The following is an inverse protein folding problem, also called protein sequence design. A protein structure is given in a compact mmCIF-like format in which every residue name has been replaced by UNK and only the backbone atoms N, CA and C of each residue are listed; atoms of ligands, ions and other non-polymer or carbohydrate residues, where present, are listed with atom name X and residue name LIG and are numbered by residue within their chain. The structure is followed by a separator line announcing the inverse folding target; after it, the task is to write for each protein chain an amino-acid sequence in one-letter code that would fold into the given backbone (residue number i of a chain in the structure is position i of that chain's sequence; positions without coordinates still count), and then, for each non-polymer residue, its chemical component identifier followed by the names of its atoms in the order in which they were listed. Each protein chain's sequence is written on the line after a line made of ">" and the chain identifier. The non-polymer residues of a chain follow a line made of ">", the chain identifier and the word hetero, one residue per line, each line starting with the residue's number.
data_IF_388818315293
#
_entry.id   IF_388818315293
#
_cell.length_a   1.000
_cell.length_b   1.000
_cell.length_c   1.000
_cell.angle_alpha   90.00
_cell.angle_beta   90.00
_cell.angle_gamma   90.00
#
_symmetry.space_group_name_H-M   'P 1'
#
loop_
_entity.id
_entity.type
_entity.pdbx_description
1 polymer ?
#
# COMPACT_ATOMS: atom_id res chain seq x y z
N UNK A 1 -3.29 28.39 -0.04
CA UNK A 1 -4.15 29.14 -0.96
C UNK A 1 -5.83 28.21 -1.14
N UNK A 2 -7.03 29.03 -1.30
CA UNK A 2 -8.12 28.30 -1.13
C UNK A 2 -8.22 27.57 -2.27
N UNK A 3 -8.68 26.96 -2.73
CA UNK A 3 -9.43 26.32 -4.27
C UNK A 3 -8.08 25.18 -5.14
N UNK A 4 -6.89 24.99 -4.62
CA UNK A 4 -5.65 24.47 -5.01
C UNK A 4 -5.73 22.99 -3.93
N UNK A 5 -5.87 21.74 -4.65
CA UNK A 5 -6.60 20.88 -3.77
C UNK A 5 -5.83 19.77 -4.25
N UNK A 6 -4.30 19.58 -3.86
CA UNK A 6 -3.06 18.47 -4.28
C UNK A 6 -3.35 16.78 -3.06
N UNK A 7 -3.84 16.32 -3.62
CA UNK A 7 -4.54 14.90 -2.80
C UNK A 7 -3.74 13.68 -3.10
N UNK A 8 -3.20 13.23 -4.43
CA UNK A 8 -2.15 12.31 -4.84
C UNK A 8 -0.97 12.54 -5.24
N UNK A 9 -0.92 13.93 -5.45
CA UNK A 9 0.47 13.66 -6.01
C UNK A 9 1.56 14.61 -5.32
N UNK A 10 3.02 14.34 -5.03
CA UNK A 10 3.92 14.96 -4.35
C UNK A 10 4.29 16.01 -5.08
N UNK A 11 4.54 17.24 -4.58
CA UNK A 11 5.37 18.63 -5.11
C UNK A 11 6.86 17.92 -5.42
N UNK A 12 7.66 18.71 -6.26
CA UNK A 12 8.80 19.12 -6.96
C UNK A 12 9.48 20.37 -6.51
N UNK A 13 10.70 20.03 -6.49
CA UNK A 13 11.06 21.90 -6.42
C UNK A 13 12.24 21.91 -6.87
N UNK A 14 12.29 23.20 -7.43
CA UNK A 14 13.94 23.87 -7.62
C UNK A 14 14.41 24.94 -6.46
N UNK A 15 15.62 25.37 -6.75
CA UNK A 15 15.96 26.34 -5.79
C UNK A 15 15.39 27.44 -5.17
N UNK A 16 14.33 27.86 -6.24
CA UNK A 16 13.46 29.18 -6.15
C UNK A 16 11.70 28.80 -6.03
N UNK A 17 11.22 27.23 -6.47
CA UNK A 17 9.73 27.53 -6.68
C UNK A 17 9.26 25.66 -6.14
N UNK A 18 8.51 25.47 -5.71
CA UNK A 18 7.48 24.21 -5.15
C UNK A 18 6.34 24.24 -6.89
N UNK A 19 6.81 23.68 -7.09
CA UNK A 19 4.99 22.71 -8.16
C UNK A 19 4.81 22.08 -7.83
N UNK A 20 3.28 21.78 -7.85
CA UNK A 20 2.39 21.04 -7.48
C UNK A 20 1.01 20.69 -8.55
N UNK A 21 1.26 20.18 -8.59
CA UNK A 21 -0.37 19.31 -9.61
C UNK A 21 -1.34 18.82 -8.71
N UNK A 22 -2.73 19.60 -9.14
CA UNK A 22 -4.18 18.91 -8.19
C UNK A 22 -4.69 18.00 -8.55
N UNK A 23 -5.50 17.58 -8.63
CA UNK A 23 -6.99 16.46 -8.93
C UNK A 23 -7.13 16.95 -10.51
N UNK A 24 -7.57 18.17 -10.52
CA UNK A 24 -8.12 18.50 -12.01
C UNK A 24 -7.06 18.87 -12.75
N UNK A 25 -6.15 18.42 -12.69
CA UNK A 25 -4.95 18.54 -13.66
C UNK A 25 -4.25 20.15 -13.59
N UNK A 26 -4.55 20.94 -12.44
CA UNK A 26 -4.09 22.06 -12.57
C UNK A 26 -2.65 22.38 -12.11
N UNK A 27 -1.73 22.49 -13.01
CA UNK A 27 -0.31 22.66 -12.24
C UNK A 27 0.20 24.25 -12.04
N UNK A 28 0.60 24.56 -10.99
CA UNK A 28 0.49 25.76 -10.13
C UNK A 28 2.47 25.76 -9.50
N UNK A 29 2.88 26.99 -9.32
CA UNK A 29 4.19 27.29 -9.12
C UNK A 29 4.22 27.96 -7.63
N UNK A 30 4.88 27.70 -6.60
CA UNK A 30 4.83 28.76 -6.02
C UNK A 30 6.26 29.17 -5.07
N UNK A 31 6.38 30.36 -4.67
CA UNK A 31 7.72 31.16 -4.61
C UNK A 31 7.93 30.49 -3.06
N UNK A 32 9.12 29.48 -2.59
CA UNK A 32 9.68 29.10 -1.73
C UNK A 32 9.72 29.55 -0.35
N UNK A 33 10.26 31.20 -0.60
CA UNK A 33 10.33 32.35 0.81
C UNK A 33 9.29 32.54 1.13
N UNK A 34 8.27 32.46 0.66
CA UNK A 34 6.85 33.26 0.32
C UNK A 34 5.62 32.92 0.87
N UNK A 35 5.81 31.40 -0.17
CA UNK A 35 4.52 30.65 -0.09
C UNK A 35 3.23 31.05 -0.89
N UNK A 36 3.77 32.14 -1.80
CA UNK A 36 2.62 32.80 -2.65
C UNK A 36 2.63 32.11 -4.18
N UNK A 37 1.50 31.55 -4.22
CA UNK A 37 1.28 31.07 -5.71
C UNK A 37 1.91 32.63 -7.02
N UNK A 38 2.79 31.65 -7.42
CA UNK A 38 2.95 32.96 -8.68
C UNK A 38 2.46 32.33 -9.49
N UNK A 39 2.15 31.12 -10.48
CA UNK A 39 0.92 31.25 -11.72
C UNK A 39 0.23 29.47 -11.36
N UNK A 40 -0.36 29.81 -12.58
CA UNK A 40 -1.31 28.18 -12.69
C UNK A 40 -0.90 27.72 -13.93
N UNK A 41 -1.63 26.76 -14.14
CA UNK A 41 -1.78 26.56 -15.62
C UNK A 41 -2.94 25.18 -15.39
N UNK A 42 -3.92 24.71 -16.27
CA UNK A 42 -4.60 23.90 -16.50
C UNK A 42 -4.42 23.10 -17.75
N UNK A 43 -3.99 21.95 -17.46
CA UNK A 43 -3.45 20.58 -18.23
C UNK A 43 -4.67 19.96 -18.76
N UNK A 44 -5.95 19.97 -18.35
CA UNK A 44 -7.25 19.43 -18.86
C UNK A 44 -8.22 18.47 -17.66
N UNK A 45 -7.91 17.37 -17.39
CA UNK A 45 -8.82 16.66 -16.53
C UNK A 45 -8.06 15.85 -15.53
N UNK A 46 -8.52 14.97 -14.77
CA UNK A 46 -8.12 13.88 -13.46
C UNK A 46 -6.84 13.78 -14.06
N UNK A 47 -6.28 13.58 -12.64
CA UNK A 47 -4.40 13.61 -12.59
C UNK A 47 -4.02 13.07 -11.18
N UNK A 48 -3.46 11.98 -11.27
CA UNK A 48 -2.97 11.53 -9.98
C UNK A 48 -1.26 11.54 -9.84
N UNK A 49 -0.89 11.12 -11.11
CA UNK A 49 0.59 11.16 -10.62
C UNK A 49 1.31 12.01 -10.35
N UNK A 50 2.61 11.97 -9.28
CA UNK A 50 3.20 13.57 -9.21
C UNK A 50 3.86 13.81 -10.52
N UNK A 51 4.18 15.17 -10.28
CA UNK A 51 4.93 15.79 -11.57
C UNK A 51 6.82 15.20 -11.10
N UNK A 52 7.27 15.25 -12.26
CA UNK A 52 8.76 15.03 -12.06
C UNK A 52 9.23 16.36 -12.48
N UNK A 53 10.67 17.05 -11.57
CA UNK A 53 11.45 17.66 -12.24
C UNK A 53 12.54 16.98 -12.62
N UNK A 54 13.16 17.42 -14.06
CA UNK A 54 14.21 16.96 -14.66
C UNK A 54 14.78 17.61 -15.67
N UNK A 55 16.06 17.94 -15.44
CA UNK A 55 16.73 19.08 -16.99
C UNK A 55 16.06 20.53 -16.69
N UNK A 56 15.76 20.79 -15.65
CA UNK A 56 14.57 22.32 -16.12
C UNK A 56 13.43 22.30 -16.61
N UNK A 57 12.90 21.08 -16.96
CA UNK A 57 11.44 20.32 -17.30
C UNK A 57 10.63 19.73 -16.24
N UNK A 58 9.18 19.85 -16.14
CA UNK A 58 8.43 19.59 -15.69
C UNK A 58 8.11 18.34 -16.18
N UNK A 59 7.35 17.29 -16.11
CA UNK A 59 7.07 15.64 -16.64
C UNK A 59 5.63 15.22 -15.96
N UNK A 60 4.21 15.73 -16.53
CA UNK A 60 3.23 15.32 -16.21
C UNK A 60 2.54 14.25 -16.98
N UNK A 61 2.04 13.26 -16.54
CA UNK A 61 0.79 12.22 -16.69
C UNK A 61 -0.50 12.99 -16.39
N UNK A 62 -1.32 12.31 -17.36
CA UNK A 62 -3.22 12.89 -17.05
C UNK A 62 -3.80 11.52 -17.24
N UNK A 63 -4.82 11.28 -16.65
CA UNK A 63 -5.91 10.34 -16.65
C UNK A 63 -6.55 10.13 -17.99
N UNK A 64 -6.85 10.94 -18.74
CA UNK A 64 -7.31 10.74 -20.60
C UNK A 64 -5.66 10.28 -21.48
N UNK A 65 -4.68 9.94 -20.90
CA UNK A 65 -3.89 9.63 -21.66
C UNK A 65 -2.73 10.60 -22.08
N UNK A 66 -3.07 11.95 -21.95
CA UNK A 66 -2.26 12.64 -22.28
C UNK A 66 -0.94 12.90 -21.23
N UNK A 67 0.49 13.27 -22.13
CA UNK A 67 1.84 13.53 -20.96
C UNK A 67 2.32 14.86 -21.91
N UNK A 68 2.81 15.36 -20.38
CA UNK A 68 3.12 17.12 -20.81
C UNK A 68 4.65 17.32 -20.65
N UNK A 69 5.35 17.63 -21.45
CA UNK A 69 6.81 17.99 -20.97
C UNK A 69 6.44 19.76 -21.15
N UNK A 70 6.69 20.31 -19.59
CA UNK A 70 6.58 21.47 -19.38
C UNK A 70 7.89 22.09 -19.42
N UNK A 71 7.67 23.60 -19.84
CA UNK A 71 9.27 24.05 -19.04
C UNK A 71 8.86 25.63 -17.97
N UNK A 72 9.12 25.51 -17.05
CA UNK A 72 8.88 26.18 -16.09
C UNK A 72 9.62 27.55 -15.95
N UNK A 73 8.95 29.03 -15.49
CA UNK A 73 9.53 29.94 -15.40
C UNK A 73 9.22 30.58 -14.60
N UNK A 74 9.97 32.39 -14.41
CA UNK A 74 9.52 33.03 -13.15
C UNK A 74 7.88 33.20 -13.10
N UNK A 75 7.55 33.23 -14.27
CA UNK A 75 6.17 34.26 -14.35
C UNK A 75 5.25 33.11 -15.05
N UNK A 76 5.47 32.14 -15.67
CA UNK A 76 4.36 30.97 -16.14
C UNK A 76 5.79 29.69 -16.54
N UNK A 77 4.33 28.91 -17.38
CA UNK A 77 5.31 27.62 -18.01
C UNK A 77 4.58 27.07 -19.63
N UNK A 78 5.74 26.81 -20.21
CA UNK A 78 5.91 26.64 -21.19
C UNK A 78 5.05 25.47 -21.42
N UNK A 79 4.39 24.95 -22.43
CA UNK A 79 4.16 23.34 -22.89
C UNK A 79 5.00 23.62 -24.51
N UNK A 80 6.44 22.31 -23.64
CA UNK A 80 7.27 22.18 -24.73
C UNK A 80 6.72 20.61 -25.66
N UNK A 81 6.35 20.05 -25.31
CA UNK A 81 5.59 18.93 -25.81
C UNK A 81 3.99 18.28 -25.02
N UNK A 82 3.02 17.72 -25.84
CA UNK A 82 1.85 17.21 -25.55
C UNK A 82 1.65 15.66 -26.57
N UNK A 83 1.70 14.77 -25.49
CA UNK A 83 1.81 13.30 -26.39
C UNK A 83 0.41 12.82 -25.81
N UNK A 84 -0.06 11.88 -26.89
CA UNK A 84 -1.52 10.76 -26.33
C UNK A 84 -0.73 9.53 -26.52
N UNK A 85 -0.94 8.81 -25.54
CA UNK A 85 -1.44 7.90 -24.77
C UNK A 85 -2.35 7.17 -25.24
N UNK A 86 -2.17 6.14 -26.58
CA UNK A 86 -3.57 5.27 -26.89
C UNK A 86 -3.96 6.54 -28.21
N UNK A 87 -5.42 6.33 -27.94
CA UNK A 87 -6.21 7.22 -28.85
C UNK A 87 -7.20 8.23 -28.13
N UNK A 88 -7.86 9.22 -29.21
CA UNK A 88 -8.74 10.13 -28.37
C UNK A 88 -9.87 9.55 -28.32
N UNK A 89 -10.48 8.10 -28.57
CA UNK A 89 -11.57 7.77 -27.96
C UNK A 89 -11.55 6.43 -27.42
N UNK A 90 -10.10 6.02 -27.17
CA UNK A 90 -9.48 5.05 -26.24
C UNK A 90 -8.42 5.40 -25.73
N UNK A 91 -8.10 6.16 -24.70
CA UNK A 91 -7.10 6.89 -24.07
C UNK A 91 -6.25 5.42 -22.90
N UNK A 92 -5.25 5.54 -22.99
CA UNK A 92 -4.26 4.96 -22.17
C UNK A 92 -4.27 5.93 -20.85
N UNK A 93 -4.74 5.87 -19.42
CA UNK A 93 -4.73 6.68 -18.36
C UNK A 93 -3.14 6.27 -17.81
N UNK A 94 -2.66 7.54 -17.75
CA UNK A 94 -1.59 7.81 -16.81
C UNK A 94 -1.94 8.28 -15.19
N UNK A 95 -2.03 6.69 -14.37
CA UNK A 95 -2.05 6.91 -13.59
C UNK A 95 -0.63 7.40 -12.17
N UNK A 96 0.58 6.43 -13.07
CA UNK A 96 1.89 6.72 -12.75
C UNK A 96 2.54 8.28 -12.52
N UNK A 97 3.40 7.93 -11.69
CA UNK A 97 4.25 9.03 -11.85
C UNK A 97 5.53 8.81 -13.18
N UNK A 98 5.95 9.54 -13.85
CA UNK A 98 6.95 9.20 -15.01
C UNK A 98 8.41 9.29 -14.31
N UNK A 99 9.25 8.82 -14.81
CA UNK A 99 11.02 8.57 -14.10
C UNK A 99 11.27 9.15 -15.57
N UNK A 100 12.61 10.05 -14.88
CA UNK A 100 13.76 10.31 -15.65
C UNK A 100 15.13 9.78 -15.04
N UNK A 101 15.14 8.95 -16.24
CA UNK A 101 16.97 8.28 -15.32
C UNK A 101 17.44 8.24 -17.36
N UNK A 102 19.21 8.29 -16.98
CA UNK A 102 19.87 7.58 -17.87
C UNK A 102 19.54 8.30 -19.82
N UNK A 103 19.10 9.56 -19.33
CA UNK A 103 18.67 10.08 -20.92
C UNK A 103 17.21 9.94 -21.28
N UNK A 104 16.36 9.09 -20.76
CA UNK A 104 15.13 8.49 -21.31
C UNK A 104 14.32 9.27 -20.07
N UNK A 105 12.87 9.16 -20.58
CA UNK A 105 11.48 9.34 -19.72
C UNK A 105 10.90 8.33 -19.81
N UNK A 106 10.62 7.50 -18.75
CA UNK A 106 9.74 6.58 -18.72
C UNK A 106 8.70 6.48 -18.28
N UNK A 107 7.42 6.28 -18.90
CA UNK A 107 6.14 6.65 -18.43
C UNK A 107 5.10 5.44 -18.79
N UNK A 108 4.81 4.94 -17.38
CA UNK A 108 3.85 4.00 -17.29
C UNK A 108 2.15 4.44 -17.11
N UNK A 109 1.65 4.07 -18.68
CA UNK A 109 0.16 3.80 -18.43
C UNK A 109 -0.33 2.57 -17.98
N UNK A 110 -1.94 2.49 -17.60
CA UNK A 110 -2.59 1.76 -17.26
C UNK A 110 -2.58 0.17 -18.28
N UNK A 111 -2.18 0.15 -19.70
CA UNK A 111 -1.39 -0.74 -20.62
C UNK A 111 -0.49 -1.06 -20.92
N UNK A 112 0.83 0.05 -20.35
CA UNK A 112 2.07 -0.47 -21.20
C UNK A 112 3.05 0.76 -20.56
N UNK A 113 4.48 0.37 -20.66
CA UNK A 113 5.85 1.13 -20.44
C UNK A 113 6.20 1.84 -21.18
N UNK A 114 6.39 2.96 -21.47
CA UNK A 114 6.90 3.68 -22.36
C UNK A 114 8.61 4.25 -22.18
N UNK A 115 9.47 3.87 -23.03
CA UNK A 115 10.74 4.98 -22.90
C UNK A 115 11.17 5.59 -24.31
N UNK A 116 10.85 6.74 -23.45
CA UNK A 116 11.29 7.84 -24.44
C UNK A 116 12.38 8.46 -24.54
N UNK A 117 13.08 8.51 -26.13
CA UNK A 117 14.39 9.56 -25.73
C UNK A 117 15.14 8.71 -26.89
N UNK A 118 16.13 9.25 -27.29
CA UNK A 118 17.43 8.83 -28.23
C UNK A 118 17.45 7.08 -27.87
N UNK A 119 17.20 6.58 -29.51
CA UNK A 119 17.68 5.02 -29.40
C UNK A 119 19.28 5.44 -29.34
N UNK A 120 19.63 4.86 -28.25
CA UNK A 120 21.08 4.66 -28.21
C UNK A 120 21.28 3.09 -28.74
N UNK A 121 21.97 3.64 -29.89
CA UNK A 121 22.35 2.44 -30.82
C UNK A 121 23.28 1.53 -29.26
N UNK A 122 23.30 0.21 -29.38
CA UNK A 122 23.45 -0.74 -28.23
C UNK A 122 25.43 -0.15 -28.48
N UNK A 123 26.08 0.25 -27.79
CA UNK A 123 27.28 0.03 -28.04
C UNK A 123 27.76 -0.97 -28.63
N UNK A 124 28.50 -1.54 -29.59
CA UNK A 124 29.19 -2.63 -30.66
C UNK A 124 30.54 -2.85 -29.61
N UNK A 125 30.67 -2.64 -28.12
CA UNK A 125 31.37 -3.73 -27.31
C UNK A 125 30.83 -4.27 -26.10
N UNK A 126 31.46 -5.15 -25.59
CA UNK A 126 30.98 -5.73 -24.54
C UNK A 126 31.93 -4.98 -23.72
N UNK A 127 31.08 -4.25 -22.67
CA UNK A 127 31.50 -3.36 -21.37
C UNK A 127 32.59 -4.60 -21.00
N UNK A 128 34.02 -4.75 -20.86
CA UNK A 128 34.75 -5.29 -19.91
C UNK A 128 33.78 -5.52 -18.92
N UNK A 129 33.58 -6.68 -18.37
CA UNK A 129 33.04 -6.92 -16.68
C UNK A 129 33.98 -6.02 -15.82
N UNK A 130 33.28 -5.30 -15.67
CA UNK A 130 33.36 -4.17 -14.06
C UNK A 130 34.09 -5.38 -13.03
N UNK A 131 35.75 -5.17 -12.77
CA UNK A 131 36.20 -5.79 -11.59
C UNK A 131 35.10 -6.19 -10.82
N UNK A 132 35.32 -7.63 -10.34
CA UNK A 132 34.09 -7.73 -9.13
C UNK A 132 34.30 -6.64 -8.08
N UNK A 133 33.48 -6.22 -8.12
CA UNK A 133 33.16 -5.26 -6.81
C UNK A 133 33.06 -6.19 -5.37
N UNK A 134 34.24 -5.36 -4.62
CA UNK A 134 34.34 -6.50 -3.10
C UNK A 134 33.27 -7.12 -2.82
N UNK A 135 32.67 -8.45 -1.91
CA UNK A 135 31.78 -8.82 -1.94
C UNK A 135 31.03 -7.62 -0.87
N UNK A 136 29.61 -7.17 -1.21
CA UNK A 136 28.93 -6.29 -0.73
C UNK A 136 28.50 -6.72 0.51
N UNK A 137 28.79 -6.20 2.14
CA UNK A 137 28.38 -6.63 3.26
C UNK A 137 27.41 -6.50 3.89
N UNK A 138 26.39 -7.42 4.21
CA UNK A 138 24.96 -7.63 4.37
C UNK A 138 24.75 -6.67 5.52
N UNK A 139 23.46 -5.86 5.31
CA UNK A 139 22.78 -4.73 6.15
C UNK A 139 21.81 -5.22 6.41
N UNK A 140 20.74 -5.87 5.54
CA UNK A 140 19.56 -6.09 5.70
C UNK A 140 19.52 -7.76 5.41
N UNK A 141 18.27 -8.39 6.22
CA UNK A 141 18.10 -9.56 5.80
C UNK A 141 16.67 -9.26 5.71
N UNK A 142 15.69 -10.07 4.24
CA UNK A 142 14.16 -10.53 3.93
C UNK A 142 14.16 -12.10 4.32
N UNK A 143 12.97 -11.84 4.76
CA UNK A 143 12.17 -13.24 4.80
C UNK A 143 11.32 -13.05 3.33
N UNK A 144 11.41 -14.36 2.59
CA UNK A 144 10.25 -14.44 1.14
C UNK A 144 9.48 -15.52 1.51
N UNK A 145 8.11 -16.16 1.33
CA UNK A 145 7.70 -15.05 1.31
C UNK A 145 7.47 -13.99 2.73
N UNK A 146 6.89 -12.69 2.38
CA UNK A 146 7.21 -11.67 3.59
C UNK A 146 5.71 -12.13 4.59
N UNK A 147 4.46 -12.19 3.54
CA UNK A 147 3.82 -13.14 4.40
C UNK A 147 3.11 -13.72 4.00
N UNK A 148 1.94 -14.64 4.82
CA UNK A 148 1.22 -15.87 4.19
C UNK A 148 0.39 -16.27 5.23
N UNK A 149 -0.69 -17.04 4.85
CA UNK A 149 -1.91 -17.40 4.87
C UNK A 149 -1.82 -18.87 5.09
N UNK A 150 -1.78 -19.92 6.14
CA UNK A 150 -2.09 -21.09 5.79
C UNK A 150 -3.17 -21.82 6.97
N UNK A 151 -3.42 -23.07 6.22
CA UNK A 151 -4.59 -24.08 6.94
C UNK A 151 -3.55 -24.85 8.48
N UNK A 152 -4.37 -24.70 9.63
CA UNK A 152 -3.52 -25.78 10.12
C UNK A 152 -2.99 -27.15 9.86
N UNK A 153 -1.63 -27.67 10.16
CA UNK A 153 -1.21 -28.64 9.33
C UNK A 153 -0.17 -27.93 8.15
N UNK A 154 -0.66 -26.65 7.62
CA UNK A 154 0.23 -26.95 6.24
C UNK A 154 1.30 -26.57 6.35
N UNK A 155 2.44 -26.26 6.11
CA UNK A 155 3.83 -25.87 5.46
C UNK A 155 4.22 -24.54 4.43
N UNK A 156 5.17 -24.14 4.64
CA UNK A 156 5.78 -23.13 3.91
C UNK A 156 6.94 -22.77 4.08
N UNK A 157 7.60 -23.05 2.97
CA UNK A 157 9.40 -23.07 2.44
C UNK A 157 9.78 -21.25 3.02
N UNK A 158 10.55 -21.05 3.82
CA UNK A 158 10.60 -19.56 3.98
C UNK A 158 12.32 -19.31 3.38
N UNK A 159 12.56 -18.58 2.81
CA UNK A 159 14.03 -17.98 2.18
C UNK A 159 14.84 -16.67 2.81
N UNK A 160 15.61 -17.13 3.77
CA UNK A 160 16.36 -15.70 4.04
C UNK A 160 16.83 -15.08 2.52
N UNK A 161 16.65 -13.81 2.42
CA UNK A 161 17.51 -13.23 1.35
C UNK A 161 18.69 -11.94 1.93
N UNK A 162 19.48 -11.92 1.80
CA UNK A 162 20.48 -10.86 2.33
C UNK A 162 20.75 -9.79 1.07
N UNK A 163 20.83 -8.85 1.63
CA UNK A 163 21.14 -7.22 1.06
C UNK A 163 22.04 -6.20 1.54
N UNK A 164 22.58 -5.55 0.76
CA UNK A 164 23.52 -4.42 0.90
C UNK A 164 22.65 -3.26 1.62
N UNK A 165 23.51 -2.18 1.88
CA UNK A 165 22.91 -1.07 2.44
C UNK A 165 22.39 -0.23 1.20
N UNK A 166 23.23 -0.33 0.04
CA UNK A 166 22.29 0.27 -0.80
C UNK A 166 20.54 -0.20 -1.60
N UNK A 167 20.16 -2.02 -0.97
CA UNK A 167 19.31 -2.43 -0.87
C UNK A 167 19.55 -3.50 -2.44
N UNK A 168 20.93 -3.20 -3.05
CA UNK A 168 20.91 -4.74 -3.77
C UNK A 168 21.22 -5.69 -3.32
N UNK A 169 20.75 -6.98 -3.77
CA UNK A 169 19.99 -8.60 -3.63
C UNK A 169 21.66 -8.86 -3.69
N UNK A 170 22.20 -9.33 -2.36
CA UNK A 170 23.69 -10.31 -2.47
C UNK A 170 23.44 -11.87 -2.64
N UNK A 171 22.65 -12.69 -1.84
CA UNK A 171 22.66 -13.72 -1.89
C UNK A 171 20.87 -14.30 -1.22
N UNK A 172 20.80 -15.67 -1.03
CA UNK A 172 20.17 -16.66 -0.52
C UNK A 172 20.98 -16.95 0.44
N UNK A 173 20.90 -17.29 2.09
CA UNK A 173 21.23 -17.42 3.32
C UNK A 173 20.81 -18.32 3.71
N UNK A 174 20.95 -19.92 3.30
CA UNK A 174 20.76 -21.56 3.50
C UNK A 174 20.83 -21.36 5.36
N UNK A 175 21.55 -21.12 5.72
CA UNK A 175 22.41 -21.00 6.88
C UNK A 175 21.85 -19.92 7.95
N UNK A 176 20.62 -19.70 7.88
CA UNK A 176 19.82 -18.40 8.92
C UNK A 176 19.55 -19.00 9.85
N UNK A 177 19.41 -18.46 11.28
CA UNK A 177 18.92 -19.59 12.23
C UNK A 177 17.37 -18.95 12.06
N UNK A 178 16.65 -19.78 12.45
CA UNK A 178 15.01 -19.68 12.38
C UNK A 178 14.63 -19.62 13.90
N UNK A 179 13.37 -18.64 14.16
CA UNK A 179 12.86 -18.79 15.26
C UNK A 179 11.36 -18.32 14.68
N UNK A 180 10.50 -18.91 15.84
CA UNK A 180 9.21 -18.23 15.98
C UNK A 180 8.46 -17.96 17.06
N UNK A 181 8.11 -17.03 17.05
CA UNK A 181 7.22 -15.88 17.81
C UNK A 181 5.61 -15.96 17.72
N UNK A 182 5.22 -15.99 18.59
CA UNK A 182 3.63 -15.74 19.22
C UNK A 182 2.48 -16.65 17.83
N UNK A 183 3.60 -17.55 17.45
CA UNK A 183 2.68 -18.68 16.64
C UNK A 183 2.61 -20.02 16.35
N UNK A 184 1.53 -20.28 16.17
CA UNK A 184 1.24 -22.17 16.83
C UNK A 184 1.85 -22.19 15.44
N UNK A 185 3.32 -23.52 15.75
CA UNK A 185 3.33 -24.21 14.88
C UNK A 185 5.31 -23.95 15.40
N UNK A 186 5.79 -24.78 13.62
CA UNK A 186 7.50 -24.88 14.38
C UNK A 186 8.48 -24.28 12.93
N UNK A 187 9.70 -23.78 13.26
CA UNK A 187 10.52 -23.90 12.02
C UNK A 187 11.49 -24.75 11.82
N UNK A 188 12.06 -25.02 11.20
CA UNK A 188 13.69 -26.39 11.20
C UNK A 188 14.50 -25.42 10.45
N UNK A 189 15.63 -25.89 10.46
CA UNK A 189 16.69 -25.20 10.01
C UNK A 189 16.18 -24.96 8.56
N UNK A 190 16.22 -25.67 7.62
CA UNK A 190 15.90 -25.37 6.43
C UNK A 190 15.02 -24.49 5.54
N UNK A 191 14.28 -23.62 7.20
CA UNK A 191 13.43 -22.78 7.02
C UNK A 191 11.85 -23.18 6.60
N UNK A 192 11.82 -24.09 6.79
CA UNK A 192 9.89 -25.02 6.32
C UNK A 192 9.44 -24.48 7.76
N UNK A 193 8.69 -23.64 7.35
CA UNK A 193 7.27 -23.87 8.68
C UNK A 193 6.36 -24.35 8.80
N UNK A 194 5.95 -25.02 9.96
CA UNK A 194 4.97 -26.45 9.78
C UNK A 194 3.90 -25.62 10.89
N UNK A 195 2.96 -25.19 10.59
CA UNK A 195 1.56 -24.62 11.22
C UNK A 195 1.05 -26.01 12.12
N UNK A 196 0.61 -25.17 12.95
CA UNK A 196 0.14 -26.55 14.23
C UNK A 196 -0.82 -27.08 13.92
N UNK A 197 -1.45 -28.13 14.31
CA UNK A 197 -2.41 -28.73 13.65
C UNK A 197 -4.06 -28.57 13.88
N UNK A 198 -4.02 -27.66 14.64
CA UNK A 198 -4.90 -27.35 14.96
C UNK A 198 -5.35 -25.36 15.65
N UNK A 199 -6.42 -24.59 15.21
CA UNK A 199 -6.40 -23.40 15.77
C UNK A 199 -6.36 -22.42 14.91
N UNK A 200 -6.38 -21.26 15.30
CA UNK A 200 -5.54 -20.07 14.59
C UNK A 200 -4.41 -19.62 14.97
N UNK A 201 -3.41 -18.93 14.53
CA UNK A 201 -3.17 -17.66 15.49
C UNK A 201 -2.32 -17.07 14.33
N UNK A 202 -1.45 -15.83 15.13
CA UNK A 202 -0.79 -15.22 13.87
C UNK A 202 0.60 -14.59 15.10
N UNK A 203 1.37 -14.37 14.11
CA UNK A 203 3.02 -14.02 14.76
C UNK A 203 4.13 -14.40 13.49
N UNK A 204 5.12 -13.88 13.98
CA UNK A 204 6.19 -13.92 13.23
C UNK A 204 6.91 -15.72 13.36
N UNK A 205 7.72 -15.56 11.73
CA UNK A 205 8.88 -16.17 12.01
C UNK A 205 10.19 -15.25 11.51
N UNK A 206 11.29 -15.90 11.98
CA UNK A 206 12.25 -14.14 12.24
C UNK A 206 13.51 -15.42 11.34
N UNK A 207 14.17 -15.15 10.98
CA UNK A 207 15.58 -15.60 10.38
C UNK A 207 16.85 -14.59 10.64
N UNK A 208 17.50 -15.05 11.61
CA UNK A 208 18.80 -14.31 11.76
C UNK A 208 20.30 -14.97 11.04
N UNK A 209 20.58 -13.77 10.59
CA UNK A 209 21.95 -13.80 9.98
C UNK A 209 23.33 -12.98 10.50
N UNK A 210 24.31 -13.42 11.31
CA UNK A 210 25.47 -12.54 11.33
C UNK A 210 25.06 -11.25 12.23
N UNK A 211 23.61 -11.40 13.32
CA UNK A 211 23.61 -10.70 13.88
C UNK A 211 22.16 -9.78 13.60
N UNK A 212 21.78 -9.38 12.03
CA UNK A 212 20.74 -9.20 11.34
C UNK A 212 19.65 -10.22 11.61
N UNK A 213 18.32 -9.57 11.89
CA UNK A 213 17.33 -10.40 11.53
C UNK A 213 16.18 -9.75 10.66
N UNK A 214 15.62 -10.40 9.83
CA UNK A 214 14.36 -10.16 8.97
C UNK A 214 13.32 -11.19 9.46
N UNK A 215 12.11 -10.84 9.09
CA UNK A 215 10.77 -11.58 9.96
C UNK A 215 9.75 -11.53 8.60
N UNK A 216 9.20 -12.85 8.77
CA UNK A 216 7.46 -12.76 8.22
C UNK A 216 6.81 -13.15 8.67
N UNK A 217 5.38 -12.57 8.22
CA UNK A 217 4.19 -12.64 8.91
C UNK A 217 3.43 -13.86 8.33
N UNK A 218 3.06 -14.92 9.32
CA UNK A 218 2.31 -16.25 9.16
C UNK A 218 0.64 -15.78 9.83
N UNK A 219 -0.07 -15.93 9.19
CA UNK A 219 -1.10 -16.40 9.81
C UNK A 219 -1.78 -17.61 9.32
N UNK A 220 -2.21 -18.40 10.14
CA UNK A 220 -2.78 -19.85 10.62
C UNK A 220 -4.22 -19.49 11.04
N UNK A 221 -4.99 -19.74 10.10
CA UNK A 221 -6.51 -20.01 9.71
C UNK A 221 -6.92 -21.03 9.70
N UNK A 222 -8.13 -21.64 10.48
CA UNK A 222 -8.88 -22.78 10.51
C UNK A 222 -9.80 -22.49 9.64
N UNK A 223 -10.07 -24.06 9.67
CA UNK A 223 -11.45 -24.14 8.36
C UNK A 223 -12.65 -23.89 9.11
N UNK A 224 -14.04 -23.25 8.26
CA UNK A 224 -14.94 -22.67 8.32
C UNK A 224 -15.95 -24.17 9.22
N UNK A 225 -16.70 -23.50 10.34
CA UNK A 225 -17.60 -22.30 10.50
C UNK A 225 -16.63 -21.85 11.63
N UNK A 226 -17.07 -20.66 11.79
CA UNK A 226 -16.33 -20.19 12.23
C UNK A 226 -17.06 -18.90 13.59
N UNK A 227 -17.62 -19.19 15.01
CA UNK A 227 -18.11 -18.38 15.49
C UNK A 227 -17.54 -17.27 17.05
N UNK A 228 -17.76 -16.36 17.24
CA UNK A 228 -17.49 -15.22 18.45
C UNK A 228 -18.44 -14.84 19.04
N UNK A 229 -18.52 -15.18 20.05
CA UNK A 229 -18.93 -14.70 21.39
C UNK A 229 -19.02 -13.43 22.23
N UNK A 230 -17.21 -13.44 22.06
CA UNK A 230 -16.62 -12.92 22.89
C UNK A 230 -16.72 -13.25 24.44
N UNK A 231 -17.72 -13.62 24.96
CA UNK A 231 -18.06 -14.06 26.48
C UNK A 231 -16.93 -14.45 26.92
N UNK A 232 -16.40 -15.50 26.74
CA UNK A 232 -15.23 -15.82 27.30
C UNK A 232 -13.77 -15.25 26.59
N UNK A 233 -13.43 -14.33 26.32
CA UNK A 233 -12.57 -13.81 26.16
C UNK A 233 -11.34 -13.36 27.19
N UNK A 234 -10.29 -13.66 27.56
CA UNK A 234 -9.88 -12.95 28.21
C UNK A 234 -8.61 -11.28 27.85
N UNK A 235 -8.79 -11.67 26.82
CA UNK A 235 -7.92 -10.59 26.29
C UNK A 235 -9.16 -8.96 25.72
N UNK A 236 -8.68 -7.98 25.72
CA UNK A 236 -9.43 -7.13 25.14
C UNK A 236 -9.12 -7.08 23.79
N UNK A 237 -8.33 -7.82 23.55
CA UNK A 237 -7.79 -7.52 22.16
C UNK A 237 -8.66 -8.90 20.91
N UNK A 238 -8.79 -8.22 20.23
CA UNK A 238 -9.45 -9.89 18.85
C UNK A 238 -8.36 -10.07 18.35
N UNK A 239 -9.06 -11.61 18.35
CA UNK A 239 -7.66 -12.13 17.67
C UNK A 239 -7.37 -11.69 16.62
N UNK A 240 -5.39 -12.38 16.85
CA UNK A 240 -4.83 -11.80 16.26
C UNK A 240 -3.96 -11.95 14.81
N UNK A 241 -5.16 -13.34 14.24
CA UNK A 241 -5.21 -13.33 13.20
C UNK A 241 -6.38 -12.72 12.40
N UNK A 242 -7.05 -11.88 13.07
CA UNK A 242 -8.23 -10.77 12.30
C UNK A 242 -7.02 -9.96 11.33
N UNK A 243 -7.37 -9.14 10.15
CA UNK A 243 -6.67 -8.12 9.43
C UNK A 243 -7.56 -7.06 10.01
N UNK A 244 -6.43 -5.78 10.09
CA UNK A 244 -7.38 -4.78 10.13
C UNK A 244 -7.64 -3.81 11.47
N UNK A 245 -7.77 -5.16 12.59
CA UNK A 245 -8.60 -5.04 13.63
C UNK A 245 -7.22 -4.76 14.58
N UNK A 246 -6.31 -4.87 14.83
CA UNK A 246 -5.77 -3.93 15.82
C UNK A 246 -5.47 -2.75 15.88
N UNK A 247 -6.03 -1.99 17.13
CA UNK A 247 -5.70 -0.41 17.82
C UNK A 247 -7.35 -0.12 17.09
N UNK A 248 -8.02 -0.57 16.60
CA UNK A 248 -9.55 -0.12 15.98
C UNK A 248 -10.65 -0.43 16.55
N UNK A 249 -10.37 -1.86 16.86
CA UNK A 249 -11.74 -2.71 17.38
C UNK A 249 -11.01 -3.45 18.70
N UNK A 250 -11.69 -3.53 19.72
CA UNK A 250 -11.43 -3.68 21.39
C UNK A 250 -13.01 -4.69 22.00
N UNK A 251 -12.09 -5.66 22.64
CA UNK A 251 -13.23 -5.87 23.53
C UNK A 251 -14.05 -5.38 24.44
N UNK A 252 -14.74 -5.29 24.83
CA UNK A 252 -15.61 -4.42 25.78
C UNK A 252 -16.77 -5.36 26.29
N UNK A 253 -16.71 -4.57 27.96
CA UNK A 253 -18.28 -5.19 28.66
C UNK A 253 -19.02 -4.28 28.57
N UNK A 254 -20.45 -4.46 27.77
CA UNK A 254 -21.64 -3.34 27.67
C UNK A 254 -22.59 -3.82 28.64
N UNK A 255 -23.21 -2.83 29.71
CA UNK A 255 -24.16 -3.23 30.38
C UNK A 255 -25.15 -3.45 29.60
N UNK A 256 -26.12 -4.96 29.90
CA UNK A 256 -26.95 -5.33 29.14
C UNK A 256 -26.80 -5.69 28.49
N UNK A 257 -25.96 -5.94 27.78
CA UNK A 257 -25.25 -6.65 26.29
C UNK A 257 -24.60 -7.88 26.41
N UNK A 258 -23.64 -7.44 27.42
CA UNK A 258 -22.77 -8.81 27.96
C UNK A 258 -21.19 -8.46 26.92
N UNK A 259 -20.29 -8.99 26.57
CA UNK A 259 -18.73 -8.79 25.90
C UNK A 259 -18.96 -8.84 24.68
N UNK A 260 -18.50 -7.80 24.21
CA UNK A 260 -19.24 -7.46 22.60
C UNK A 260 -17.59 -6.24 22.16
N UNK A 261 -17.22 -6.55 20.13
CA UNK A 261 -16.54 -5.88 19.94
C UNK A 261 -16.85 -4.84 19.59
N UNK A 262 -16.37 -3.64 19.99
CA UNK A 262 -16.68 -1.86 20.31
C UNK A 262 -14.87 -1.56 19.20
N UNK A 263 -15.66 -0.43 18.11
CA UNK A 263 -14.92 0.12 17.82
C UNK A 263 -14.48 1.37 18.43
N UNK A 264 -13.45 1.14 18.85
CA UNK A 264 -12.07 2.50 19.08
C UNK A 264 -12.20 4.16 18.97
N UNK A 265 -12.30 4.79 20.41
CA UNK A 265 -13.41 5.83 20.02
C UNK A 265 -12.27 7.36 19.44
N UNK A 266 -10.73 7.06 19.29
CA UNK A 266 -10.10 8.46 19.13
C UNK A 266 -9.65 8.17 17.81
N UNK A 267 -9.99 8.53 16.49
CA UNK A 267 -9.17 8.44 15.46
C UNK A 267 -9.76 8.96 14.28
N UNK A 268 -9.47 10.24 14.47
CA UNK A 268 -9.31 11.26 13.06
C UNK A 268 -8.82 10.69 11.92
N UNK A 269 -8.46 9.50 11.69
CA UNK A 269 -7.70 8.86 11.06
C UNK A 269 -8.74 8.16 10.42
N UNK A 270 -9.20 7.30 11.25
CA UNK A 270 -10.27 6.15 11.21
C UNK A 270 -11.73 5.93 10.92
N UNK A 271 -12.31 7.29 10.64
CA UNK A 271 -13.38 7.51 10.51
C UNK A 271 -14.04 5.83 9.35
N UNK A 272 -13.40 5.13 9.20
CA UNK A 272 -13.93 4.15 8.35
C UNK A 272 -13.01 2.72 9.11
N UNK A 273 -13.32 2.17 9.87
CA UNK A 273 -12.76 1.11 10.20
C UNK A 273 -13.18 -0.52 9.38
N UNK A 274 -12.78 -0.94 8.68
CA UNK A 274 -12.58 -2.73 7.72
C UNK A 274 -11.57 -3.03 8.67
N UNK A 275 -12.36 -4.51 9.39
CA UNK A 275 -11.78 -5.62 9.73
C UNK A 275 -12.24 -7.02 8.60
N UNK A 276 -11.34 -7.74 9.01
CA UNK A 276 -10.96 -8.75 7.61
C UNK A 276 -11.03 -10.24 8.61
N UNK A 277 -11.24 -10.88 8.25
CA UNK A 277 -11.32 -12.23 8.71
C UNK A 277 -11.21 -13.43 7.66
N UNK A 278 -10.20 -14.40 7.85
CA UNK A 278 -9.94 -15.38 6.99
C UNK A 278 -9.66 -14.85 5.71
N UNK A 279 -9.08 -16.18 4.84
CA UNK A 279 -8.16 -15.79 3.68
C UNK A 279 -9.13 -15.48 2.83
N UNK A 280 -8.85 -14.52 1.36
CA UNK A 280 -9.43 -14.04 0.28
C UNK A 280 -10.21 -15.01 -0.81
N UNK A 281 -9.46 -16.38 -0.50
CA UNK A 281 -10.15 -16.94 -1.58
C UNK A 281 -11.15 -18.12 -1.12
N UNK A 282 -11.94 -17.61 0.29
CA UNK A 282 -12.82 -18.20 1.19
C UNK A 282 -13.92 -18.38 -0.09
N UNK A 283 -15.00 -19.56 0.05
CA UNK A 283 -16.17 -19.29 -0.75
C UNK A 283 -17.39 -20.46 0.26
N UNK A 284 -18.47 -19.78 -0.46
CA UNK A 284 -19.41 -20.79 0.31
C UNK A 284 -19.98 -20.74 1.73
N UNK A 285 -19.55 -19.30 1.93
CA UNK A 285 -20.16 -19.41 3.21
C UNK A 285 -21.66 -18.10 3.20
N UNK A 286 -21.95 -18.26 4.73
CA UNK A 286 -23.16 -16.98 5.35
C UNK A 286 -22.43 -16.41 6.55
N UNK A 287 -22.40 -15.13 6.65
CA UNK A 287 -22.00 -14.42 7.36
C UNK A 287 -23.63 -13.82 8.00
N UNK A 288 -23.20 -14.40 9.41
CA UNK A 288 -24.60 -13.67 10.50
C UNK A 288 -23.19 -12.68 11.61
N UNK A 289 -24.68 -11.95 11.79
CA UNK A 289 -23.67 -11.02 13.11
C UNK A 289 -25.01 -9.70 13.25
N UNK A 290 -24.81 -10.12 15.09
CA UNK A 290 -25.68 -9.16 15.49
C UNK A 290 -24.65 -7.62 15.61
N UNK A 291 -25.16 -6.75 15.29
CA UNK A 291 -24.76 -4.83 15.22
C UNK A 291 -25.39 -4.35 16.14
N UNK A 292 -24.77 -3.47 16.93
CA UNK A 292 -25.82 -2.05 17.64
C UNK A 292 -24.92 -0.78 17.20
N UNK A 293 -25.33 0.23 16.84
CA UNK A 293 -25.18 1.18 16.28
C UNK A 293 -25.52 2.65 17.88
N UNK A 294 -24.43 3.29 18.17
CA UNK A 294 -24.55 3.97 19.35
C UNK A 294 -24.52 5.53 18.95
N UNK A 295 -26.29 6.15 19.58
CA UNK A 295 -25.74 7.46 19.33
C UNK A 295 -25.24 8.20 20.39
N UNK A 296 -23.94 9.55 19.70
CA UNK A 296 -23.15 10.26 19.91
C UNK A 296 -23.55 11.92 19.46
N UNK A 297 -24.18 12.39 20.74
CA UNK A 297 -24.31 14.38 19.51
C UNK A 297 -25.12 14.10 18.39
N UNK A 298 -26.42 13.12 18.58
CA UNK A 298 -27.37 13.13 17.33
C UNK A 298 -27.02 12.66 16.17
N UNK A 299 -25.91 11.73 16.33
CA UNK A 299 -25.19 11.33 15.21
C UNK A 299 -25.14 9.49 15.82
N UNK A 300 -25.40 8.82 15.07
CA UNK A 300 -25.63 7.54 14.74
C UNK A 300 -24.31 7.03 13.41
N UNK A 301 -23.31 5.91 14.00
CA UNK A 301 -22.07 5.26 13.28
C UNK A 301 -22.83 4.50 12.45
N UNK A 302 -22.49 4.23 11.09
CA UNK A 302 -22.70 3.35 10.44
C UNK A 302 -21.79 2.34 10.34
N UNK A 303 -22.80 0.49 10.63
CA UNK A 303 -22.18 -0.15 11.10
C UNK A 303 -22.76 -1.13 9.72
N UNK A 304 -21.73 -2.72 9.23
CA UNK A 304 -22.58 -3.73 9.19
C UNK A 304 -21.19 -4.48 8.63
N UNK A 305 -21.40 -5.31 7.64
CA UNK A 305 -20.82 -6.61 7.00
C UNK A 305 -19.98 -6.48 5.64
N UNK A 306 -19.08 -6.95 5.29
CA UNK A 306 -18.44 -6.46 3.78
C UNK A 306 -18.21 -8.15 3.78
N UNK A 307 -18.03 -8.25 2.22
CA UNK A 307 -17.96 -9.72 1.50
C UNK A 307 -16.88 -9.16 0.24
N UNK A 308 -15.52 -9.39 0.11
CA UNK A 308 -14.99 -8.70 -0.90
C UNK A 308 -15.20 -6.89 -1.08
N UNK A 309 -15.93 -6.78 -2.12
CA UNK A 309 -15.80 -5.44 -2.62
C UNK A 309 -17.63 -4.93 -2.03
N UNK A 310 -18.50 -6.03 -1.66
CA UNK A 310 -19.55 -6.10 -1.65
C UNK A 310 -19.87 -5.74 -0.08
N UNK A 311 -20.86 -4.60 0.55
CA UNK A 311 -20.96 -4.24 1.66
C UNK A 311 -22.48 -4.17 2.16
N UNK A 312 -23.19 -4.72 3.09
CA UNK A 312 -24.35 -4.62 3.61
C UNK A 312 -24.00 -3.82 4.90
N UNK A 313 -24.38 -2.43 4.78
CA UNK A 313 -24.69 -1.94 5.93
C UNK A 313 -25.75 -0.86 6.42
N UNK A 314 -25.92 -0.64 7.51
CA UNK A 314 -26.52 -0.40 8.71
C UNK A 314 -26.57 1.60 8.48
N UNK A 315 -27.10 2.35 8.00
CA UNK A 315 -26.55 3.62 7.69
C UNK A 315 -27.26 4.67 8.90
N UNK A 316 -26.34 4.39 10.04
CA UNK A 316 -27.03 5.06 11.03
C UNK A 316 -28.11 6.45 11.77
N UNK A 317 -27.44 7.47 10.76
CA UNK A 317 -28.14 8.66 10.57
C UNK A 317 -29.65 8.83 9.50
N UNK A 318 -28.88 7.55 8.47
CA UNK A 318 -30.34 7.51 7.18
C UNK A 318 -31.09 6.43 7.67
N UNK A 319 -31.13 5.64 8.96
CA UNK A 319 -31.61 5.08 9.21
C UNK A 319 -32.30 3.85 8.30
N UNK A 320 -31.55 3.35 7.44
CA UNK A 320 -31.47 2.57 5.80
C UNK A 320 -30.45 1.69 5.89
N UNK A 321 -31.35 0.48 5.71
CA UNK A 321 -30.41 -0.94 5.03
C UNK A 321 -29.54 -1.07 3.59
N UNK A 322 -28.65 -0.57 3.32
CA UNK A 322 -28.11 -0.63 2.23
C UNK A 322 -27.05 -2.01 1.59
N UNK A 323 -27.54 -2.77 0.52
CA UNK A 323 -26.28 -3.30 -0.24
C UNK A 323 -26.11 -2.28 -1.09
N UNK A 324 -24.32 -2.41 -1.36
CA UNK A 324 -23.71 -1.81 -2.45
C UNK A 324 -22.50 -2.61 -2.58
N UNK A 325 -21.96 -2.41 -4.17
CA UNK A 325 -20.74 -2.92 -4.87
C UNK A 325 -19.52 -2.53 -4.00
#
# INVERSE_FOLDING_TARGET
>A
TRGFLPTFASPVMDQARLYSVDNSAIVAAFDLKTGVKVWERSLGTLQKGSPVLADGKLYIGTENGKFYILRPSATGVEVLDEDMLGTAMDPEPIIASPVVADGRVYVTSMEAMYAIGERVRAPAAPVAPAAPAAPAAPAVVQVFPYETILAPGQRVTLTARLFDAKGNFIRAEPAAAWSVETLGGTVDAKGVFTAAAQGSSAGHVTATVAGLTGTARVRVIQPLPWSFDFDNAAAEAPPAWWTGAPGKVFQRTVEGVGQVLVRGRDDTVGRRSKVFLGPPDATGYTIEVDVRGREQRRQRGDIGVINERYGLVLFGNGQKLELYP
#
